data_IF_652555118000
#
_entry.id   IF_652555118000
#
_cell.length_a   1.000
_cell.length_b   1.000
_cell.length_c   1.000
_cell.angle_alpha   90.00
_cell.angle_beta   90.00
_cell.angle_gamma   90.00
#
_symmetry.space_group_name_H-M   'P 1'
#
loop_
_entity.id
_entity.type
_entity.pdbx_description
1 polymer ?
#
# COMPACT_ATOMS: atom_id res chain seq x y z
N UNK A 1 -1.06 8.23 -8.54
CA UNK A 1 -2.03 7.57 -7.58
C UNK A 1 -1.44 7.58 -6.18
N UNK A 2 -2.14 7.67 -5.47
CA UNK A 2 -1.65 7.15 -3.46
C UNK A 2 -0.91 6.44 -3.73
N UNK A 3 0.15 6.91 -2.86
CA UNK A 3 0.95 5.20 -2.67
C UNK A 3 0.21 4.55 -1.07
N UNK A 4 -0.65 5.19 -0.40
CA UNK A 4 -1.65 4.73 0.35
C UNK A 4 -3.00 4.61 0.17
N UNK A 5 -3.73 3.72 0.62
CA UNK A 5 -5.35 3.93 0.35
C UNK A 5 -5.84 3.02 1.82
N UNK A 6 -6.48 4.40 2.94
CA UNK A 6 -7.36 3.56 3.86
C UNK A 6 -8.81 3.71 4.41
N UNK A 7 -9.06 2.89 3.60
CA UNK A 7 -10.66 2.75 3.36
C UNK A 7 -11.77 2.61 4.38
N UNK A 8 -12.69 3.47 5.06
CA UNK A 8 -13.83 2.75 5.74
C UNK A 8 -14.70 2.48 5.16
N UNK A 9 -14.98 1.17 4.84
CA UNK A 9 -16.00 0.77 4.25
C UNK A 9 -17.23 0.24 5.29
N UNK A 10 -18.58 1.34 4.84
CA UNK A 10 -19.67 0.89 5.62
C UNK A 10 -20.82 1.56 4.88
N UNK A 11 -20.54 0.42 3.61
CA UNK A 11 -21.58 0.51 2.14
C UNK A 11 -22.91 -1.11 2.97
N UNK A 12 -22.34 -1.65 3.80
CA UNK A 12 -22.86 -2.62 4.18
C UNK A 12 -24.68 -2.24 3.93
N UNK A 13 -25.73 -2.46 3.79
CA UNK A 13 -27.09 -2.86 3.83
C UNK A 13 -27.98 -3.86 4.92
N UNK A 14 -27.93 -4.93 4.02
CA UNK A 14 -28.33 -6.21 5.28
C UNK A 14 -27.54 -6.08 6.42
N UNK A 15 -25.88 -6.07 6.61
CA UNK A 15 -25.04 -5.59 7.91
C UNK A 15 -26.20 -4.65 8.70
N UNK A 16 -26.54 -3.63 8.45
CA UNK A 16 -27.04 -2.10 9.80
C UNK A 16 -28.42 -3.11 10.08
N UNK A 17 -29.59 -3.54 8.85
CA UNK A 17 -30.53 -4.31 9.53
C UNK A 17 -30.58 -5.37 10.29
N UNK A 18 -29.31 -6.10 10.58
CA UNK A 18 -29.33 -6.91 11.69
C UNK A 18 -28.63 -6.11 13.01
N UNK A 19 -28.09 -4.59 12.71
CA UNK A 19 -27.32 -4.68 14.27
C UNK A 19 -28.86 -3.18 14.62
N UNK A 20 -29.41 -3.23 14.12
CA UNK A 20 -31.01 -2.82 14.47
C UNK A 20 -31.62 -3.90 14.58
N UNK A 21 -31.74 -5.36 14.08
CA UNK A 21 -32.96 -6.17 14.34
C UNK A 21 -33.89 -6.11 13.45
N UNK A 22 -33.94 -5.33 12.48
CA UNK A 22 -35.33 -5.25 11.79
C UNK A 22 -34.83 -6.29 10.67
N UNK A 23 -36.10 -6.20 9.46
CA UNK A 23 -36.29 -6.78 8.75
C UNK A 23 -37.01 -5.74 7.23
N UNK A 24 -36.72 -6.42 6.16
CA UNK A 24 -37.33 -5.89 4.35
C UNK A 24 -39.09 -6.02 4.78
N UNK A 25 -40.01 -5.24 4.33
CA UNK A 25 -39.89 -3.74 4.41
C UNK A 25 -39.41 -3.14 5.39
N UNK A 26 -38.50 -1.56 5.19
CA UNK A 26 -38.15 -1.11 6.38
C UNK A 26 -39.18 0.45 6.58
N UNK A 27 -39.36 0.63 7.37
CA UNK A 27 -39.98 2.03 8.23
C UNK A 27 -39.16 3.09 7.65
N UNK A 28 -40.23 4.19 7.82
CA UNK A 28 -39.48 5.74 7.81
C UNK A 28 -38.27 5.75 9.10
N UNK A 29 -38.87 5.37 10.07
CA UNK A 29 -37.98 5.27 11.37
C UNK A 29 -36.68 4.30 11.10
N UNK A 30 -36.67 3.09 10.90
CA UNK A 30 -35.58 1.91 10.83
C UNK A 30 -34.70 2.85 9.86
N UNK A 31 -35.44 3.06 8.40
CA UNK A 31 -34.41 3.73 7.57
C UNK A 31 -33.66 4.78 8.10
N UNK A 32 -34.32 5.91 8.47
CA UNK A 32 -33.69 7.08 9.64
C UNK A 32 -32.61 6.69 10.20
N UNK A 33 -32.73 5.69 11.05
CA UNK A 33 -32.14 5.05 12.30
C UNK A 33 -30.49 4.52 11.50
N UNK A 34 -31.05 3.68 9.87
CA UNK A 34 -29.75 3.02 9.60
C UNK A 34 -28.84 4.60 9.18
N UNK A 35 -29.56 5.91 8.43
CA UNK A 35 -28.80 6.86 7.73
C UNK A 35 -27.70 7.48 9.08
N UNK A 36 -28.93 7.63 10.14
CA UNK A 36 -28.20 7.62 11.78
C UNK A 36 -26.70 7.33 11.97
N UNK A 37 -26.97 5.96 12.25
CA UNK A 37 -25.46 5.29 12.16
C UNK A 37 -24.45 5.77 10.95
N UNK A 38 -24.85 5.46 10.17
CA UNK A 38 -23.99 5.69 8.87
C UNK A 38 -22.90 7.46 9.02
N UNK A 39 -23.81 8.42 9.24
CA UNK A 39 -23.66 9.52 9.83
C UNK A 39 -22.56 9.67 11.12
N UNK A 40 -23.13 8.54 11.64
CA UNK A 40 -22.03 8.84 13.09
C UNK A 40 -20.86 7.96 12.76
N UNK A 41 -20.56 7.46 11.58
CA UNK A 41 -18.89 6.47 11.53
C UNK A 41 -18.79 7.57 10.74
N UNK A 42 -19.00 8.47 9.68
CA UNK A 42 -18.48 9.53 8.89
C UNK A 42 -18.16 10.28 9.83
N UNK A 43 -18.48 10.59 11.12
CA UNK A 43 -18.35 11.57 12.09
C UNK A 43 -17.18 11.25 12.76
N UNK A 44 -17.19 9.92 12.70
CA UNK A 44 -16.02 8.90 13.68
C UNK A 44 -14.50 9.40 12.31
N UNK A 45 -14.53 9.28 11.00
CA UNK A 45 -14.06 8.97 10.13
C UNK A 45 -13.09 11.09 10.16
N UNK A 46 -14.02 11.64 10.15
CA UNK A 46 -13.88 12.46 9.71
C UNK A 46 -13.21 13.48 11.07
N UNK A 47 -13.26 12.73 12.24
CA UNK A 47 -12.48 13.09 13.81
C UNK A 47 -11.01 12.77 13.68
N UNK A 48 -10.83 11.71 13.02
CA UNK A 48 -9.92 10.69 12.30
C UNK A 48 -9.17 11.26 11.58
N UNK A 49 -9.76 12.08 10.72
CA UNK A 49 -8.80 12.91 9.46
C UNK A 49 -8.18 14.55 10.59
N UNK A 50 -8.86 15.08 11.54
CA UNK A 50 -8.39 16.11 11.95
C UNK A 50 -7.43 15.74 13.22
N UNK A 51 -7.28 14.47 13.72
CA UNK A 51 -6.10 14.08 14.22
C UNK A 51 -4.99 13.25 13.87
N UNK A 52 -4.98 13.20 12.52
CA UNK A 52 -3.94 12.31 12.02
C UNK A 52 -3.22 13.54 10.44
N UNK A 53 -2.44 12.87 9.95
CA UNK A 53 -1.99 13.31 8.77
C UNK A 53 -2.35 12.40 7.07
N UNK A 54 -3.49 11.69 7.78
CA UNK A 54 -3.71 10.57 6.35
C UNK A 54 -4.54 10.85 5.31
N UNK A 55 -4.98 12.27 5.42
CA UNK A 55 -5.96 13.26 4.61
C UNK A 55 -5.60 12.68 3.41
N UNK A 56 -4.57 12.53 2.41
CA UNK A 56 -4.55 12.44 0.94
C UNK A 56 -4.85 10.75 1.06
N UNK A 57 -4.77 9.67 1.87
CA UNK A 57 -4.45 8.18 1.95
C UNK A 57 -6.19 7.75 2.73
N UNK A 58 -6.90 8.75 3.03
CA UNK A 58 -7.81 8.54 3.77
C UNK A 58 -9.49 7.91 3.04
N UNK A 59 -9.80 6.88 2.96
CA UNK A 59 -11.12 7.00 1.53
C UNK A 59 -12.08 6.26 2.94
N UNK A 60 -13.40 6.72 1.90
CA UNK A 60 -14.88 5.97 2.53
C UNK A 60 -15.18 5.15 1.61
N UNK A 61 -15.70 4.12 1.65
CA UNK A 61 -17.11 2.99 0.94
C UNK A 61 -18.37 3.17 1.26
N UNK A 62 -19.42 4.03 0.44
CA UNK A 62 -20.79 4.08 1.35
C UNK A 62 -21.89 4.01 0.31
N UNK A 63 -23.01 3.24 0.42
CA UNK A 63 -23.99 3.10 -0.54
C UNK A 63 -24.89 4.51 -0.65
N UNK A 64 -25.24 4.13 -1.99
CA UNK A 64 -26.00 5.31 -1.90
C UNK A 64 -27.51 5.14 -1.75
N UNK A 65 -28.73 4.16 -1.09
CA UNK A 65 -29.38 4.58 -0.32
C UNK A 65 -29.44 4.87 0.85
N UNK A 66 -29.01 4.81 1.82
CA UNK A 66 -28.22 5.55 3.28
C UNK A 66 -27.60 6.70 3.41
N UNK A 67 -26.77 6.50 2.19
CA UNK A 67 -25.26 7.45 2.28
C UNK A 67 -25.01 8.21 1.23
N UNK A 68 -26.17 8.28 0.39
CA UNK A 68 -26.17 9.66 -0.51
C UNK A 68 -25.83 11.15 0.29
N UNK A 69 -26.16 11.57 1.14
CA UNK A 69 -25.42 12.97 1.71
C UNK A 69 -24.25 12.88 2.32
N UNK A 70 -23.63 11.51 2.91
CA UNK A 70 -22.00 11.56 2.66
C UNK A 70 -21.39 11.71 2.07
N UNK A 71 -21.63 10.91 0.54
CA UNK A 71 -21.17 10.93 -0.72
C UNK A 71 -20.90 12.50 -1.18
N UNK A 72 -22.02 13.43 -0.68
CA UNK A 72 -22.13 14.55 -1.46
C UNK A 72 -20.98 15.47 -0.62
N UNK A 73 -21.11 15.13 0.84
CA UNK A 73 -19.91 16.21 1.59
C UNK A 73 -19.09 15.77 1.78
N UNK A 74 -18.51 14.35 1.35
CA UNK A 74 -17.03 13.94 1.48
C UNK A 74 -16.49 14.41 0.14
N UNK A 75 -17.27 14.52 -0.92
CA UNK A 75 -16.83 15.17 -2.60
C UNK A 75 -16.71 16.40 -1.99
N UNK A 76 -17.14 17.40 -1.96
CA UNK A 76 -17.23 18.78 -1.36
C UNK A 76 -16.07 19.31 -0.15
N UNK A 77 -15.94 18.28 0.68
CA UNK A 77 -14.22 18.33 1.59
C UNK A 77 -13.42 17.60 0.45
N UNK A 78 -13.07 17.29 -0.31
CA UNK A 78 -11.80 16.23 -1.35
C UNK A 78 -11.37 14.83 -0.76
N UNK A 79 -12.41 14.50 -0.01
CA UNK A 79 -12.46 13.08 0.42
C UNK A 79 -12.35 11.86 -0.27
N UNK A 80 -11.25 10.70 -0.62
CA UNK A 80 -11.62 10.31 -1.12
C UNK A 80 -13.03 9.08 -1.18
N UNK A 81 -13.52 9.10 -2.01
CA UNK A 81 -14.97 8.45 -2.08
C UNK A 81 -14.59 6.98 -2.91
N UNK A 82 -15.06 5.80 -2.23
CA UNK A 82 -15.68 4.91 -3.23
C UNK A 82 -16.84 4.49 -3.11
N UNK A 83 -17.48 4.23 -4.45
CA UNK A 83 -19.11 4.54 -4.89
C UNK A 83 -19.40 2.58 -5.02
N UNK A 84 -20.22 2.22 -4.32
CA UNK A 84 -20.83 0.73 -4.90
C UNK A 84 -21.37 0.74 -5.78
N UNK A 85 -20.84 -0.42 -6.95
CA UNK A 85 -22.07 -0.20 -8.34
C UNK A 85 -22.85 -1.62 -8.18
N UNK A 86 -22.73 -2.58 -7.58
CA UNK A 86 -23.16 -3.79 -7.09
C UNK A 86 -24.38 -3.91 -6.52
N UNK A 87 -25.43 -4.68 -7.01
CA UNK A 87 -26.49 -5.14 -6.00
C UNK A 87 -26.02 -6.07 -4.98
N UNK A 88 -26.53 -5.45 -3.86
CA UNK A 88 -26.10 -6.27 -2.47
C UNK A 88 -26.68 -7.30 -2.91
N UNK A 89 -25.80 -8.65 -1.72
CA UNK A 89 -26.77 -10.13 -1.71
C UNK A 89 -26.91 -10.92 -2.55
N UNK A 90 -26.37 -10.32 -3.88
CA UNK A 90 -26.40 -11.05 -5.07
C UNK A 90 -25.33 -12.58 -5.33
N UNK A 91 -25.57 -13.53 -5.83
CA UNK A 91 -24.71 -14.40 -6.34
C UNK A 91 -23.91 -13.84 -7.76
N UNK A 92 -25.06 -13.48 -8.87
CA UNK A 92 -24.07 -12.92 -9.89
C UNK A 92 -23.86 -11.77 -9.72
N UNK A 93 -22.92 -10.74 -10.06
CA UNK A 93 -23.01 -9.20 -10.38
C UNK A 93 -24.26 -8.93 -11.60
N UNK A 94 -24.75 -7.97 -10.93
CA UNK A 94 -25.69 -7.17 -11.44
C UNK A 94 -25.80 -5.51 -10.70
N UNK A 95 -25.35 -4.72 -11.72
CA UNK A 95 -25.77 -2.91 -11.11
C UNK A 95 -26.84 -3.07 -10.23
N UNK A 96 -26.42 -2.12 -9.05
CA UNK A 96 -27.66 -1.75 -8.03
C UNK A 96 -28.51 -0.93 -8.83
N UNK A 97 -28.40 -0.33 -9.89
CA UNK A 97 -29.02 1.07 -10.52
C UNK A 97 -29.01 0.71 -12.23
N UNK A 98 -29.79 0.64 -13.09
CA UNK A 98 -29.69 0.46 -14.19
C UNK A 98 -28.96 1.91 -14.97
N UNK A 99 -29.05 3.52 -14.31
CA UNK A 99 -28.73 4.15 -14.52
C UNK A 99 -27.28 4.51 -13.81
N UNK A 100 -26.24 3.63 -13.80
CA UNK A 100 -24.97 4.02 -12.85
C UNK A 100 -24.25 5.00 -13.52
N UNK A 101 -24.66 5.11 -14.73
CA UNK A 101 -23.14 5.74 -15.37
C UNK A 101 -23.80 7.86 -14.79
N UNK A 102 -24.93 7.66 -14.87
CA UNK A 102 -25.72 8.88 -14.44
C UNK A 102 -25.31 9.39 -12.97
N UNK A 103 -24.83 8.35 -12.33
CA UNK A 103 -24.75 8.17 -10.99
C UNK A 103 -23.40 8.55 -10.28
N UNK A 104 -22.49 7.93 -11.49
CA UNK A 104 -20.97 7.91 -11.47
C UNK A 104 -20.71 9.85 -12.10
N UNK A 105 -21.04 9.99 -12.62
CA UNK A 105 -21.49 11.84 -13.28
C UNK A 105 -21.89 12.46 -12.40
N UNK A 106 -22.83 12.28 -11.35
CA UNK A 106 -22.91 12.91 -10.18
C UNK A 106 -22.33 13.13 -9.36
N UNK A 107 -21.90 11.89 -8.96
CA UNK A 107 -20.81 11.47 -7.39
C UNK A 107 -19.51 11.94 -8.29
N UNK A 108 -19.28 11.72 -9.30
CA UNK A 108 -17.20 11.74 -9.75
C UNK A 108 -16.63 10.95 -8.76
N UNK A 109 -16.77 9.68 -8.25
CA UNK A 109 -16.11 9.04 -7.23
C UNK A 109 -14.57 8.86 -7.64
N UNK A 110 -13.45 8.61 -6.67
CA UNK A 110 -11.89 8.84 -7.07
C UNK A 110 -12.22 7.31 -7.32
N UNK A 111 -12.76 5.75 -6.90
CA UNK A 111 -13.15 4.42 -7.29
C UNK A 111 -14.32 4.07 -7.65
N UNK A 112 -14.91 3.64 -8.25
CA UNK A 112 -16.05 3.02 -8.60
C UNK A 112 -15.78 1.35 -7.97
N UNK A 113 -16.69 1.24 -7.14
CA UNK A 113 -16.22 -0.40 -6.77
C UNK A 113 -17.26 -0.89 -7.08
N UNK A 114 -17.06 -2.26 -7.14
CA UNK A 114 -17.68 -3.73 -7.55
C UNK A 114 -17.06 -5.16 -6.18
N UNK A 115 -18.33 -5.70 -5.57
CA UNK A 115 -17.68 -6.66 -5.37
C UNK A 115 -18.60 -7.95 -6.00
N UNK A 116 -17.63 -8.86 -6.44
CA UNK A 116 -17.35 -9.96 -7.37
C UNK A 116 -17.66 -11.19 -6.22
N UNK A 117 -18.63 -12.06 -6.72
CA UNK A 117 -18.52 -13.72 -5.94
C UNK A 117 -17.59 -14.35 -6.67
N UNK A 118 -16.48 -14.52 -6.90
CA UNK A 118 -15.90 -15.50 -7.90
C UNK A 118 -15.30 -16.97 -7.84
N UNK A 119 -15.29 -17.54 -7.59
CA UNK A 119 -14.63 -19.10 -7.26
C UNK A 119 -14.13 -19.51 -9.05
N UNK A 120 -13.09 -19.85 -9.50
CA UNK A 120 -12.53 -20.80 -10.79
C UNK A 120 -12.87 -21.99 -10.14
N UNK A 121 -13.26 -22.43 -9.67
CA UNK A 121 -13.72 -23.80 -9.87
C UNK A 121 -14.93 -24.43 -9.61
N UNK A 122 -16.10 -23.30 -9.52
CA UNK A 122 -17.49 -23.42 -9.38
C UNK A 122 -18.32 -23.24 -10.66
N UNK A 123 -19.06 -22.16 -10.82
CA UNK A 123 -19.55 -22.46 -12.39
C UNK A 123 -19.16 -21.25 -13.32
N UNK A 124 -18.56 -21.98 -14.08
CA UNK A 124 -17.46 -21.30 -15.03
C UNK A 124 -18.19 -20.12 -16.07
N UNK A 125 -19.46 -20.79 -16.21
CA UNK A 125 -20.83 -20.14 -17.65
C UNK A 125 -20.67 -18.68 -16.51
N UNK A 126 -21.35 -18.60 -15.23
CA UNK A 126 -21.47 -17.84 -14.45
C UNK A 126 -20.61 -16.89 -14.19
N UNK A 127 -19.29 -17.20 -13.96
CA UNK A 127 -17.94 -16.83 -14.42
C UNK A 127 -17.79 -15.80 -15.18
N UNK A 128 -17.90 -16.54 -16.23
CA UNK A 128 -17.43 -15.92 -17.90
C UNK A 128 -18.63 -14.71 -18.47
N UNK A 129 -19.58 -14.85 -17.75
CA UNK A 129 -21.02 -13.81 -17.84
C UNK A 129 -20.31 -12.69 -16.71
N UNK A 130 -19.97 -13.23 -16.11
CA UNK A 130 -19.65 -11.68 -14.59
C UNK A 130 -18.34 -10.88 -15.38
N UNK A 131 -17.26 -12.05 -15.91
CA UNK A 131 -16.03 -11.11 -16.13
C UNK A 131 -16.54 -9.97 -17.89
N UNK A 132 -17.17 -10.58 -18.74
CA UNK A 132 -17.50 -9.75 -19.50
C UNK A 132 -18.37 -8.75 -19.47
N UNK A 133 -19.04 -8.63 -18.33
CA UNK A 133 -20.47 -7.15 -17.94
C UNK A 133 -18.83 -6.49 -17.13
N UNK A 134 -17.62 -6.44 -16.88
CA UNK A 134 -16.80 -6.78 -16.00
C UNK A 134 -15.85 -5.76 -17.00
N UNK A 135 -15.66 -5.91 -18.31
CA UNK A 135 -14.71 -5.63 -18.96
C UNK A 135 -15.68 -4.72 -19.95
N UNK A 136 -16.81 -4.39 -19.69
CA UNK A 136 -17.51 -3.20 -20.22
C UNK A 136 -17.26 -2.24 -19.27
N UNK A 137 -17.44 -2.86 -18.55
CA UNK A 137 -17.10 -1.70 -17.11
C UNK A 137 -15.81 -0.80 -17.20
N UNK A 138 -14.78 -1.69 -17.36
CA UNK A 138 -13.40 -1.30 -17.11
C UNK A 138 -13.13 -0.28 -18.71
N UNK A 139 -13.86 -0.47 -19.67
CA UNK A 139 -13.87 -0.11 -20.77
C UNK A 139 -14.16 1.25 -20.30
N UNK A 140 -15.42 1.74 -19.73
CA UNK A 140 -16.47 2.73 -19.60
C UNK A 140 -15.81 3.42 -18.31
N UNK A 141 -15.12 3.03 -17.57
CA UNK A 141 -14.30 3.64 -15.84
C UNK A 141 -13.20 4.82 -16.83
N UNK A 142 -12.52 3.49 -18.13
CA UNK A 142 -10.96 3.93 -18.28
C UNK A 142 -11.57 5.62 -18.64
N UNK A 143 -12.15 5.54 -20.16
CA UNK A 143 -12.91 6.67 -20.21
C UNK A 143 -13.26 7.69 -19.42
N UNK A 144 -13.64 7.11 -18.59
CA UNK A 144 -14.27 8.70 -18.13
C UNK A 144 -13.18 9.05 -16.53
N UNK A 145 -12.11 8.69 -16.95
CA UNK A 145 -10.43 8.38 -15.61
C UNK A 145 -11.21 8.33 -13.99
N UNK A 146 -12.04 7.79 -14.36
CA UNK A 146 -12.65 6.81 -13.00
C UNK A 146 -11.74 5.29 -12.98
N UNK A 147 -11.02 5.56 -11.43
CA UNK A 147 -10.52 4.40 -11.03
C UNK A 147 -11.68 3.36 -10.56
N UNK A 148 -10.93 2.08 -10.81
CA UNK A 148 -11.59 1.12 -10.76
C UNK A 148 -11.20 -0.10 -9.49
N UNK A 149 -12.03 -0.20 -8.79
CA UNK A 149 -11.78 -1.06 -7.24
C UNK A 149 -12.28 -2.03 -7.35
N UNK A 150 -12.42 -3.54 -7.56
CA UNK A 150 -13.11 -4.30 -7.54
C UNK A 150 -12.68 -5.50 -6.01
N UNK A 151 -13.33 -5.77 -5.46
CA UNK A 151 -13.78 -6.36 -4.57
C UNK A 151 -14.02 -8.08 -5.36
N UNK A 152 -12.60 -9.16 -4.88
CA UNK A 152 -13.04 -10.33 -5.37
C UNK A 152 -13.60 -10.91 -3.83
N UNK A 153 -14.60 -11.97 -4.41
CA UNK A 153 -14.37 -13.03 -2.84
C UNK A 153 -14.95 -13.94 -3.40
N UNK A 154 -13.94 -15.07 -3.00
CA UNK A 154 -13.95 -16.57 -2.96
C UNK A 154 -14.91 -17.24 -2.26
N UNK A 155 -15.90 -17.54 -2.49
CA UNK A 155 -17.02 -18.57 -1.83
C UNK A 155 -16.29 -19.85 -1.97
N UNK A 156 -16.32 -20.53 -1.00
CA UNK A 156 -15.48 -22.04 -1.53
C UNK A 156 -17.32 -22.43 -1.59
N UNK A 157 -16.92 -23.59 -2.78
CA UNK A 157 -18.07 -24.92 -3.01
C UNK A 157 -18.75 -25.74 -1.93
N UNK A 158 -19.92 -26.51 -2.14
CA UNK A 158 -19.94 -27.32 -0.79
C UNK A 158 -19.57 -28.35 -0.74
N UNK A 159 -18.87 -28.65 -2.32
CA UNK A 159 -17.59 -30.14 -1.77
C UNK A 159 -16.27 -29.67 -1.61
N UNK A 160 -15.91 -28.09 -1.82
CA UNK A 160 -14.93 -27.79 -1.32
C UNK A 160 -14.90 -27.76 0.47
N UNK A 161 -16.27 -27.39 0.92
CA UNK A 161 -15.81 -26.86 2.60
C UNK A 161 -16.04 -28.46 2.97
N UNK A 162 -16.52 -29.58 2.33
CA UNK A 162 -16.62 -30.83 2.83
C UNK A 162 -15.38 -31.28 2.74
N UNK A 163 -14.70 -31.27 1.44
CA UNK A 163 -12.95 -31.51 1.17
C UNK A 163 -12.83 -30.90 2.70
N UNK A 164 -12.39 -29.84 2.98
CA UNK A 164 -11.50 -29.39 3.91
C UNK A 164 -12.07 -29.49 5.38
N UNK A 165 -12.98 -30.06 5.66
CA UNK A 165 -14.12 -30.13 7.06
C UNK A 165 -13.90 -28.48 7.61
N UNK A 166 -12.94 -27.84 7.64
CA UNK A 166 -13.47 -26.33 8.28
C UNK A 166 -12.32 -25.09 7.18
N UNK A 167 -13.45 -23.83 7.60
CA UNK A 167 -13.18 -22.80 6.62
C UNK A 167 -11.30 -22.24 7.31
N UNK A 168 -10.87 -22.68 8.26
CA UNK A 168 -9.75 -22.51 8.25
C UNK A 168 -8.56 -23.13 7.57
N UNK A 169 -9.16 -24.49 7.11
CA UNK A 169 -8.28 -25.42 6.51
C UNK A 169 -8.38 -24.86 5.31
N UNK A 170 -9.68 -24.73 4.47
CA UNK A 170 -9.67 -23.84 3.50
C UNK A 170 -8.59 -22.73 2.79
N UNK A 171 -8.92 -21.59 4.18
CA UNK A 171 -7.84 -20.65 3.95
C UNK A 171 -6.62 -20.78 3.88
N UNK A 172 -6.19 -21.56 4.94
CA UNK A 172 -4.72 -21.93 4.34
C UNK A 172 -4.63 -22.97 3.51
N UNK A 173 -5.00 -23.72 2.60
CA UNK A 173 -4.63 -25.31 2.00
C UNK A 173 -4.91 -24.64 0.25
N UNK A 174 -6.17 -23.86 0.10
CA UNK A 174 -6.86 -23.71 -1.21
C UNK A 174 -6.67 -22.24 -1.20
N UNK A 175 -7.23 -21.95 -0.59
CA UNK A 175 -7.88 -19.97 -0.85
C UNK A 175 -7.17 -19.50 -1.42
N UNK A 176 -5.56 -19.13 -1.29
CA UNK A 176 -4.69 -18.40 -2.21
C UNK A 176 -4.37 -18.89 -3.15
N UNK A 177 -4.52 -19.86 -3.60
CA UNK A 177 -4.31 -20.76 -4.98
C UNK A 177 -5.41 -20.41 -6.14
N UNK A 178 -6.63 -20.04 -5.36
CA UNK A 178 -8.13 -19.72 -5.77
C UNK A 178 -8.06 -18.07 -6.33
N UNK A 179 -7.28 -17.69 -5.37
CA UNK A 179 -7.61 -16.25 -5.69
C UNK A 179 -6.40 -15.61 -7.12
N UNK A 180 -5.02 -16.60 -6.71
CA UNK A 180 -4.68 -15.85 -7.81
C UNK A 180 -4.86 -16.52 -9.59
N UNK A 181 -5.73 -17.80 -9.07
CA UNK A 181 -6.44 -18.08 -10.37
C UNK A 181 -7.47 -17.34 -11.19
N UNK A 182 -8.30 -16.65 -9.69
CA UNK A 182 -9.49 -15.73 -10.60
C UNK A 182 -8.81 -14.94 -11.09
N UNK A 183 -7.74 -14.17 -10.23
CA UNK A 183 -7.40 -12.52 -10.82
C UNK A 183 -6.60 -13.13 -12.02
N UNK A 184 -5.82 -13.94 -12.65
CA UNK A 184 -5.68 -14.09 -13.68
C UNK A 184 -6.71 -14.89 -14.88
N UNK A 185 -7.64 -15.50 -14.41
CA UNK A 185 -8.87 -15.57 -15.37
C UNK A 185 -10.05 -14.44 -15.80
N UNK A 186 -9.71 -13.20 -14.40
CA UNK A 186 -10.05 -12.36 -14.68
C UNK A 186 -9.28 -10.81 -15.56
N UNK A 187 -7.29 -11.19 -15.28
CA UNK A 187 -6.76 -10.15 -16.41
C UNK A 187 -7.03 -10.97 -17.48
N UNK A 188 -7.02 -12.41 -17.80
CA UNK A 188 -6.86 -12.89 -18.97
C UNK A 188 -8.35 -12.32 -20.19
N UNK A 189 -9.09 -12.11 -19.41
CA UNK A 189 -10.58 -11.83 -19.99
C UNK A 189 -10.90 -10.30 -19.98
N UNK A 190 -9.49 -9.43 -19.67
CA UNK A 190 -9.50 -7.90 -20.01
C UNK A 190 -10.03 -7.46 -18.88
N UNK A 191 -10.18 -7.85 -17.50
CA UNK A 191 -10.29 -6.92 -16.33
C UNK A 191 -9.61 -6.98 -15.59
N UNK A 192 -9.04 -5.64 -15.59
CA UNK A 192 -7.56 -5.09 -14.37
C UNK A 192 -8.13 -3.81 -13.76
N UNK A 193 -8.42 -4.17 -12.72
CA UNK A 193 -9.06 -2.85 -11.77
C UNK A 193 -7.42 -2.59 -11.23
N UNK A 194 -7.51 -1.05 -11.16
CA UNK A 194 -6.50 -0.23 -10.44
C UNK A 194 -6.30 -0.83 -8.80
N UNK A 195 -7.25 -0.98 -8.69
CA UNK A 195 -7.53 -1.53 -6.80
C UNK A 195 -7.60 -2.79 -6.86
N UNK A 196 -7.23 -3.54 -6.34
CA UNK A 196 -7.70 -5.03 -5.69
C UNK A 196 -7.87 -5.17 -4.39
N UNK A 197 -9.08 -5.07 -3.90
CA UNK A 197 -9.67 -5.59 -2.49
C UNK A 197 -9.74 -7.26 -2.44
N UNK A 198 -8.86 -7.44 -0.94
CA UNK A 198 -8.96 -9.21 -1.43
C UNK A 198 -8.80 -9.02 0.15
N UNK A 199 -9.02 -10.39 0.22
CA UNK A 199 -8.90 -11.15 1.62
C UNK A 199 -7.17 -11.07 2.02
N UNK A 200 -6.90 -11.13 3.30
CA UNK A 200 -5.84 -11.26 3.67
C UNK A 200 -5.51 -12.61 4.26
N UNK A 201 -3.94 -13.05 3.95
CA UNK A 201 -3.48 -13.85 3.70
C UNK A 201 -3.09 -14.28 5.15
N UNK A 202 -2.65 -15.22 5.53
CA UNK A 202 -1.48 -15.27 7.16
C UNK A 202 -0.37 -15.97 6.80
N UNK A 203 -0.32 -15.60 5.65
CA UNK A 203 1.55 -16.11 4.83
C UNK A 203 1.85 -15.21 4.26
N UNK A 204 3.43 -14.03 4.00
CA UNK A 204 3.61 -12.85 3.55
C UNK A 204 4.07 -13.90 1.67
N UNK A 205 4.16 -14.94 2.24
CA UNK A 205 4.98 -15.78 0.80
C UNK A 205 3.63 -16.39 -0.62
N UNK A 206 2.31 -15.95 0.58
CA UNK A 206 1.25 -16.24 -0.30
C UNK A 206 0.66 -15.09 -0.51
N UNK A 207 0.68 -13.87 0.19
CA UNK A 207 0.45 -12.48 -0.53
C UNK A 207 1.40 -12.06 -1.63
N UNK A 208 2.48 -12.55 -1.56
CA UNK A 208 3.44 -12.01 -2.54
C UNK A 208 3.31 -12.71 -3.71
N UNK A 209 2.51 -13.94 -3.67
CA UNK A 209 2.25 -14.64 -5.02
C UNK A 209 0.89 -14.43 -5.56
N UNK A 210 0.28 -13.51 -4.90
CA UNK A 210 -1.09 -12.54 -5.17
C UNK A 210 -0.38 -11.44 -5.40
N UNK A 211 0.28 -10.68 -4.97
CA UNK A 211 1.15 -9.55 -5.19
C UNK A 211 1.67 -9.84 -7.02
N UNK A 212 2.34 -10.77 -7.41
CA UNK A 212 2.51 -10.82 -8.60
C UNK A 212 2.00 -10.70 -9.74
N UNK A 213 0.50 -11.57 -9.49
CA UNK A 213 -0.10 -12.08 -10.18
C UNK A 213 -1.25 -10.83 -10.83
N UNK A 214 -1.03 -9.77 -9.06
CA UNK A 214 -2.31 -8.79 -9.70
C UNK A 214 -1.12 -7.61 -10.34
N UNK A 215 0.27 -7.61 -10.40
CA UNK A 215 1.10 -6.99 -11.03
C UNK A 215 1.21 -7.17 -12.49
N UNK A 216 0.42 -8.83 -12.84
CA UNK A 216 1.28 -9.32 -14.35
C UNK A 216 0.61 -8.45 -15.41
N UNK A 217 -0.52 -7.83 -15.11
CA UNK A 217 -0.82 -7.24 -16.68
C UNK A 217 -0.57 -5.81 -16.58
N UNK A 218 -0.49 -5.49 -15.42
CA UNK A 218 0.14 -3.94 -15.32
C UNK A 218 0.51 -3.45 -13.89
N UNK A 219 2.21 -3.39 -14.05
CA UNK A 219 2.63 -3.22 -12.77
C UNK A 219 2.05 -1.79 -11.79
N UNK A 220 1.37 -1.09 -11.97
CA UNK A 220 0.25 -0.34 -11.52
C UNK A 220 -0.89 -0.90 -10.68
N UNK A 221 -1.13 -1.31 -10.55
CA UNK A 221 -2.54 -1.82 -10.36
C UNK A 221 -1.35 -2.57 -8.26
N UNK A 222 -2.53 -2.39 -7.40
CA UNK A 222 -2.08 -2.31 -6.10
C UNK A 222 -3.40 -2.78 -4.94
N UNK A 223 -3.19 -3.59 -4.16
CA UNK A 223 -4.29 -3.99 -3.71
C UNK A 223 -4.23 -2.95 -1.81
N UNK A 224 -5.36 -3.76 -1.88
CA UNK A 224 -6.35 -3.32 -0.46
C UNK A 224 -6.23 -4.54 0.55
N UNK A 225 -6.30 -4.51 1.66
CA UNK A 225 -6.56 -5.92 2.58
C UNK A 225 -7.93 -5.37 3.26
N UNK A 226 -9.04 -6.27 2.90
CA UNK A 226 -10.51 -6.31 3.90
C UNK A 226 -10.42 -7.26 4.82
N UNK A 227 -11.04 -6.92 6.23
CA UNK A 227 -11.17 -7.40 7.15
C UNK A 227 -12.52 -8.87 7.32
N UNK A 228 -13.32 -8.49 6.41
CA UNK A 228 -14.40 -9.22 6.28
C UNK A 228 -15.52 -9.32 7.41
N UNK A 229 -14.95 -8.12 8.65
CA UNK A 229 -15.62 -8.46 9.80
C UNK A 229 -15.23 -9.69 10.59
N UNK A 230 -14.25 -10.04 10.37
CA UNK A 230 -13.41 -11.18 11.22
C UNK A 230 -13.03 -9.96 12.68
N UNK A 231 -12.92 -10.90 14.12
CA UNK A 231 -12.81 -10.02 15.04
C UNK A 231 -11.60 -9.60 14.75
N UNK A 232 -10.96 -8.16 15.79
CA UNK A 232 -9.98 -7.65 15.32
C UNK A 232 -8.79 -8.02 15.40
N UNK A 233 -8.03 -9.11 16.41
CA UNK A 233 -7.19 -10.05 16.43
C UNK A 233 -6.53 -10.79 14.70
N UNK A 234 -7.44 -10.97 14.33
CA UNK A 234 -7.23 -11.45 13.09
C UNK A 234 -7.63 -10.28 11.42
N UNK A 235 -8.10 -9.37 12.00
CA UNK A 235 -7.95 -8.29 10.94
C UNK A 235 -6.97 -7.60 11.16
N UNK A 236 -6.08 -7.46 12.38
CA UNK A 236 -5.20 -7.00 12.71
C UNK A 236 -3.81 -7.87 11.78
N UNK A 237 -3.67 -9.46 11.67
CA UNK A 237 -3.17 -10.17 11.82
C UNK A 237 -3.03 -9.79 10.10
N UNK A 238 -3.88 -9.97 9.73
CA UNK A 238 -4.19 -9.74 8.36
C UNK A 238 -3.37 -8.23 7.40
N UNK A 239 -3.90 -7.01 8.00
CA UNK A 239 -2.84 -6.08 7.77
C UNK A 239 -1.90 -5.89 8.25
N UNK A 240 -1.53 -6.47 9.44
CA UNK A 240 0.58 -6.70 9.31
C UNK A 240 0.89 -7.83 8.36
N UNK A 241 0.28 -8.81 7.86
CA UNK A 241 0.64 -9.64 6.12
C UNK A 241 0.78 -8.90 5.51
N UNK A 242 -0.15 -8.16 4.75
CA UNK A 242 -0.70 -7.31 3.96
C UNK A 242 0.86 -6.01 3.94
N UNK A 243 0.65 -5.38 4.62
CA UNK A 243 1.57 -4.30 4.89
C UNK A 243 2.93 -5.01 4.52
N UNK A 244 3.55 -6.32 4.55
CA UNK A 244 4.44 -6.91 4.54
C UNK A 244 4.83 -7.02 3.01
N UNK A 245 3.87 -6.48 1.91
CA UNK A 245 3.99 -6.53 0.56
C UNK A 245 3.86 -5.51 -0.02
N UNK A 246 5.18 -5.29 -1.40
CA UNK A 246 5.11 -3.79 -1.63
C UNK A 246 3.96 -3.54 -2.37
N UNK A 247 3.56 -4.10 -3.19
CA UNK A 247 2.46 -4.16 -3.56
C UNK A 247 0.67 -3.78 -3.06
N UNK A 248 0.65 -4.22 -1.71
CA UNK A 248 -0.14 -3.78 -0.64
C UNK A 248 -0.25 -2.28 -0.46
N UNK A 249 -1.06 -1.58 -0.40
CA UNK A 249 -0.68 -0.39 0.04
C UNK A 249 -1.80 0.57 0.91
N UNK A 250 -2.75 -0.63 1.67
CA UNK A 250 -3.63 -0.18 2.63
C UNK A 250 -4.45 -0.98 3.03
N UNK A 251 -5.62 -0.78 3.71
CA UNK A 251 -6.81 -1.54 3.66
C UNK A 251 -8.04 -1.30 3.60
N UNK A 252 -9.24 -1.72 3.77
CA UNK A 252 -10.62 -1.54 3.79
C UNK A 252 -11.09 -2.49 4.76
N UNK A 253 -11.61 -1.49 5.80
CA UNK A 253 -11.76 -2.30 7.10
C UNK A 253 -12.80 -1.67 7.70
N UNK A 254 -14.24 -2.17 7.57
CA UNK A 254 -15.50 -1.61 8.39
C UNK A 254 -16.03 -2.26 9.46
N UNK A 255 -16.84 -3.01 9.72
CA UNK A 255 -17.61 -3.74 10.60
C UNK A 255 -16.84 -3.97 12.28
N UNK A 256 -15.30 -4.33 11.69
CA UNK A 256 -14.49 -4.43 13.08
C UNK A 256 -14.27 -3.09 13.77
N UNK A 257 -14.60 -1.96 12.96
CA UNK A 257 -13.83 -0.66 13.24
C UNK A 257 -15.53 -0.21 13.98
N UNK A 258 -16.74 -0.28 13.57
CA UNK A 258 -17.86 0.12 13.86
C UNK A 258 -18.71 -0.36 14.67
N UNK A 259 -18.93 -1.61 14.11
CA UNK A 259 -20.19 -2.71 14.55
C UNK A 259 -20.22 -2.58 16.59
N UNK A 260 -19.20 -2.70 17.35
CA UNK A 260 -19.45 -2.62 18.53
C UNK A 260 -20.07 -1.46 19.42
N UNK A 261 -19.18 -0.43 18.70
CA UNK A 261 -19.27 1.06 18.74
C UNK A 261 -20.80 1.39 18.90
N UNK A 262 -21.76 0.72 17.28
CA UNK A 262 -22.67 1.05 17.05
C UNK A 262 -23.93 0.02 18.50
N UNK A 263 -23.73 -1.01 18.42
CA UNK A 263 -24.35 -1.84 19.17
C UNK A 263 -24.46 -1.40 20.70
N UNK A 264 -23.10 -0.96 21.14
CA UNK A 264 -23.16 -0.20 22.58
C UNK A 264 -24.19 1.23 22.83
N UNK A 265 -24.39 1.79 21.44
CA UNK A 265 -24.95 2.74 21.37
C UNK A 265 -26.59 2.54 21.60
N UNK A 266 -26.75 1.49 20.74
CA UNK A 266 -28.14 1.35 20.33
C UNK A 266 -28.54 0.55 21.58
N UNK A 267 -27.73 0.30 22.42
CA UNK A 267 -28.31 -0.69 23.88
C UNK A 267 -28.13 0.26 24.67
N UNK A 268 -27.97 1.67 24.79
CA UNK A 268 -27.82 2.36 25.47
C UNK A 268 -26.73 2.54 26.44
N UNK A 269 -25.65 1.55 26.04
CA UNK A 269 -24.29 1.73 26.74
C UNK A 269 -23.44 2.52 27.07
N UNK A 270 -23.46 3.58 25.98
CA UNK A 270 -22.50 4.46 25.44
C UNK A 270 -23.29 5.73 25.14
N UNK A 271 -23.21 7.20 25.29
CA UNK A 271 -23.55 8.13 24.46
C UNK A 271 -23.08 8.30 22.92
N UNK A 272 -23.67 8.84 22.32
CA UNK A 272 -23.53 8.94 20.33
C UNK A 272 -21.47 9.49 20.53
N UNK A 273 -21.76 10.54 21.70
CA UNK A 273 -20.22 11.08 21.36
C UNK A 273 -19.05 10.18 22.01
N UNK A 274 -19.43 9.24 22.93
CA UNK A 274 -18.30 8.23 22.59
C UNK A 274 -18.33 7.05 22.11
N UNK A 275 -19.57 6.60 20.90
CA UNK A 275 -19.68 5.55 19.94
C UNK A 275 -18.36 6.67 19.33
N UNK A 276 -18.95 7.72 18.59
CA UNK A 276 -18.16 8.54 18.04
C UNK A 276 -16.72 8.63 17.67
N UNK A 277 -16.20 8.74 19.00
CA UNK A 277 -14.98 8.56 19.99
C UNK A 277 -13.91 7.24 19.55
N UNK A 278 -14.74 5.98 20.05
CA UNK A 278 -14.66 4.51 19.57
C UNK A 278 -14.42 4.27 18.59
N UNK A 279 -15.25 4.87 17.35
CA UNK A 279 -14.64 4.69 15.89
C UNK A 279 -13.76 5.53 15.35
N UNK A 280 -13.73 6.38 16.07
CA UNK A 280 -12.08 7.30 15.60
C UNK A 280 -11.15 6.44 16.29
N UNK A 281 -11.14 6.02 17.21
CA UNK A 281 -9.60 4.89 18.06
C UNK A 281 -9.60 3.71 16.87
N UNK A 282 -11.14 3.11 17.09
CA UNK A 282 -10.36 1.80 16.32
C UNK A 282 -10.01 1.83 14.45
N UNK A 283 -10.58 3.30 13.76
CA UNK A 283 -9.89 3.13 12.41
C UNK A 283 -8.92 3.70 12.74
N UNK A 284 -7.96 4.64 13.89
CA UNK A 284 -6.96 4.92 13.92
C UNK A 284 -5.91 3.70 13.93
N UNK A 285 -5.96 3.04 14.87
CA UNK A 285 -5.36 1.78 15.60
C UNK A 285 -5.22 0.63 13.68
N UNK A 286 -6.09 0.58 12.97
CA UNK A 286 -5.75 0.26 11.81
C UNK A 286 -4.89 0.57 10.82
N UNK A 287 -5.09 2.01 10.59
CA UNK A 287 -3.48 3.00 10.32
C UNK A 287 -2.39 2.58 10.84
N UNK A 288 -2.40 2.81 12.19
CA UNK A 288 -1.19 2.67 12.94
C UNK A 288 -0.45 1.65 12.64
N UNK A 289 -1.18 0.00 12.85
CA UNK A 289 -1.29 -1.12 12.65
C UNK A 289 -0.01 -1.44 10.80
N UNK A 290 -0.90 -0.81 10.05
CA UNK A 290 -0.31 -0.74 8.94
C UNK A 290 0.90 -0.25 8.50
N UNK A 291 1.02 1.16 9.04
CA UNK A 291 1.63 2.43 8.92
C UNK A 291 3.39 1.42 9.84
N UNK A 292 2.87 0.87 11.45
CA UNK A 292 4.03 0.77 11.90
C UNK A 292 4.69 -0.38 11.32
N UNK A 293 4.09 -1.76 10.53
CA UNK A 293 4.21 -2.83 9.65
C UNK A 293 5.32 -2.67 9.07
N UNK A 294 4.93 -1.24 7.87
CA UNK A 294 5.48 -1.13 6.21
C UNK A 294 6.17 -1.05 6.84
N UNK A 295 6.60 0.44 7.39
CA UNK A 295 8.15 0.62 8.30
C UNK A 295 8.74 -0.45 8.60
N UNK A 296 8.48 -1.04 8.79
CA UNK A 296 9.58 -2.16 9.51
C UNK A 296 10.22 -3.58 8.28
N UNK A 297 9.08 -3.25 6.92
CA UNK A 297 9.69 -3.80 6.00
C UNK A 297 10.52 -2.83 4.53
N UNK A 298 10.08 -1.36 4.77
CA UNK A 298 10.88 -0.60 3.97
C UNK A 298 12.36 -1.26 4.53
N UNK A 299 13.14 -1.31 3.46
CA UNK A 299 14.58 -1.65 3.40
C UNK A 299 15.21 -0.35 4.35
N UNK A 300 16.33 -0.81 4.44
CA UNK A 300 17.10 0.35 5.36
C UNK A 300 18.26 0.36 4.40
N UNK A 301 18.55 1.85 4.52
CA UNK A 301 19.75 1.83 3.36
C UNK A 301 20.76 2.22 4.83
N UNK A 302 22.76 2.05 4.34
CA UNK A 302 22.98 2.04 5.02
C UNK A 302 24.37 3.33 4.98
N UNK A 303 24.76 3.92 5.82
CA UNK A 303 25.10 4.98 5.93
C UNK A 303 26.57 5.44 6.53
N UNK A 304 27.74 5.47 5.97
CA UNK A 304 28.85 5.30 6.82
C UNK A 304 29.58 6.96 5.89
N UNK A 305 30.90 7.29 7.17
CA UNK A 305 31.54 8.39 6.80
C UNK A 305 32.76 7.55 7.45
N UNK A 306 34.25 8.67 7.58
CA UNK A 306 35.31 8.70 7.99
C UNK A 306 34.83 10.17 9.00
N UNK A 307 35.99 10.99 9.06
CA UNK A 307 36.16 12.21 10.11
C UNK A 307 35.74 12.79 9.04
N UNK A 308 35.96 12.91 8.02
CA UNK A 308 36.16 14.14 6.92
C UNK A 308 34.53 14.07 6.44
N UNK A 309 33.77 13.02 6.56
CA UNK A 309 32.48 12.83 5.65
C UNK A 309 31.33 13.20 7.01
N UNK A 310 31.90 13.14 8.14
CA UNK A 310 31.03 13.01 9.73
C UNK A 310 29.87 14.10 9.79
N UNK A 311 30.39 15.08 9.45
CA UNK A 311 29.85 16.63 9.32
C UNK A 311 28.35 16.55 8.42
N UNK A 312 28.57 16.12 7.44
CA UNK A 312 27.36 15.96 6.17
C UNK A 312 26.76 14.50 6.66
N UNK A 313 27.03 13.52 7.19
CA UNK A 313 26.46 12.70 7.15
C UNK A 313 25.64 12.54 8.07
N UNK A 314 26.32 13.28 9.53
CA UNK A 314 24.47 13.82 10.31
C UNK A 314 24.04 14.60 10.03
N UNK A 315 24.18 15.79 8.98
CA UNK A 315 22.92 16.31 8.40
C UNK A 315 22.02 15.62 8.02
N UNK A 316 22.23 14.86 6.74
CA UNK A 316 22.07 13.99 5.89
C UNK A 316 21.00 12.68 7.39
N UNK A 317 21.55 12.00 8.06
CA UNK A 317 20.64 11.58 8.97
C UNK A 317 19.30 12.04 9.61
N UNK A 318 19.29 13.48 10.20
CA UNK A 318 18.32 14.32 10.59
C UNK A 318 17.34 14.24 9.18
N UNK A 319 18.00 14.37 7.98
CA UNK A 319 16.96 14.62 6.51
C UNK A 319 16.34 13.12 6.48
N UNK A 320 17.07 12.23 6.63
CA UNK A 320 16.19 11.00 6.45
C UNK A 320 14.99 10.28 7.37
N UNK A 321 15.60 10.66 8.74
CA UNK A 321 14.76 11.07 9.87
C UNK A 321 13.36 11.13 9.66
N UNK A 322 13.72 12.76 9.64
CA UNK A 322 12.83 13.46 8.87
C UNK A 322 12.05 13.13 7.89
N UNK A 323 12.13 12.34 6.87
CA UNK A 323 11.42 11.93 5.73
C UNK A 323 11.32 10.23 5.66
N UNK A 324 10.93 9.80 6.64
CA UNK A 324 10.61 8.61 7.12
C UNK A 324 11.31 7.65 6.70
N UNK A 325 12.81 7.81 5.75
CA UNK A 325 13.60 6.77 5.24
C UNK A 325 14.23 5.96 6.47
N UNK A 326 14.06 4.76 6.43
CA UNK A 326 14.52 3.59 7.40
C UNK A 326 16.19 3.59 7.15
N UNK A 327 17.32 4.05 8.10
CA UNK A 327 18.39 3.85 7.86
C UNK A 327 19.41 3.51 8.88
N UNK A 328 20.69 2.79 8.91
CA UNK A 328 21.21 2.14 9.75
C UNK A 328 22.41 2.60 9.57
N UNK A 329 23.73 3.65 10.55
CA UNK A 329 24.85 4.24 10.43
C UNK A 329 25.60 3.02 10.62
N UNK A 330 26.36 2.82 10.05
CA UNK A 330 27.51 2.08 10.14
C UNK A 330 28.90 2.72 9.95
N UNK A 331 29.33 3.94 10.26
CA UNK A 331 30.28 5.02 9.84
C UNK A 331 30.71 5.33 11.24
N UNK A 332 31.53 6.42 11.34
CA UNK A 332 31.81 6.90 12.69
C UNK A 332 30.98 7.27 13.52
N UNK A 333 30.44 6.80 14.92
CA UNK A 333 29.39 7.47 15.42
C UNK A 333 29.86 8.55 16.39
N UNK A 334 31.51 9.35 16.55
CA UNK A 334 31.63 10.15 16.87
C UNK A 334 32.85 10.75 16.40
N UNK A 335 32.81 12.06 15.82
CA UNK A 335 34.23 12.90 15.21
C UNK A 335 35.40 12.12 15.59
N UNK A 336 36.28 11.19 15.35
CA UNK A 336 37.61 10.82 15.28
C UNK A 336 38.85 11.14 14.14
N UNK A 337 39.36 11.99 14.26
CA UNK A 337 40.30 12.67 12.85
C UNK A 337 41.16 11.27 12.95
N UNK A 338 40.80 10.50 13.13
CA UNK A 338 42.43 9.00 12.84
C UNK A 338 41.67 8.18 12.18
N UNK A 339 40.33 8.01 12.07
CA UNK A 339 39.34 7.27 10.98
C UNK A 339 39.90 7.02 10.02
N UNK A 340 39.70 6.21 9.05
CA UNK A 340 39.78 5.97 7.87
C UNK A 340 38.56 5.83 6.99
N UNK A 341 38.61 6.05 6.21
CA UNK A 341 37.17 5.86 5.32
C UNK A 341 37.27 4.11 4.79
N UNK A 342 38.08 3.58 4.01
CA UNK A 342 38.26 2.34 4.32
C UNK A 342 37.51 1.01 4.86
N UNK A 343 37.20 1.23 6.01
CA UNK A 343 36.86 0.58 7.24
C UNK A 343 35.61 0.53 7.30
N UNK A 344 34.60 1.72 6.84
CA UNK A 344 33.77 2.22 7.25
C UNK A 344 32.69 1.94 5.25
N UNK A 345 33.46 2.53 4.50
CA UNK A 345 33.28 1.54 2.77
C UNK A 345 33.08 0.28 2.89
N UNK A 346 33.80 -0.46 3.66
CA UNK A 346 33.66 -1.83 2.98
C UNK A 346 32.86 -2.47 4.06
N UNK A 347 32.42 -2.01 5.32
CA UNK A 347 30.56 -2.21 6.26
C UNK A 347 29.58 -2.20 5.46
N UNK A 348 29.69 -0.75 4.97
CA UNK A 348 28.04 -0.47 4.06
C UNK A 348 28.34 -1.40 2.88
N UNK A 349 29.52 -1.31 1.88
CA UNK A 349 29.34 -2.23 1.16
C UNK A 349 28.54 -4.10 1.12
N UNK A 350 29.56 -4.51 2.03
CA UNK A 350 29.23 -5.36 2.51
C UNK A 350 27.75 -5.70 3.07
N UNK A 351 27.22 -4.75 3.72
CA UNK A 351 25.54 -4.87 3.83
C UNK A 351 24.79 -4.56 2.79
N UNK A 352 24.94 -3.22 1.72
CA UNK A 352 24.12 -3.16 0.78
C UNK A 352 24.12 -4.03 0.02
N UNK A 353 24.97 -5.27 -0.51
CA UNK A 353 25.20 -6.36 -1.80
C UNK A 353 24.39 -7.22 -0.59
N UNK A 354 24.74 -8.10 0.99
CA UNK A 354 24.18 -8.67 1.06
C UNK A 354 22.54 -8.73 2.03
N UNK A 355 22.19 -7.46 1.58
CA UNK A 355 21.14 -6.82 2.25
C UNK A 355 19.77 -6.65 0.84
N UNK A 356 20.98 -6.57 -0.44
CA UNK A 356 19.97 -6.15 -2.06
C UNK A 356 19.63 -4.37 -1.62
N UNK A 357 19.66 -3.91 -1.25
CA UNK A 357 19.41 -2.80 -0.25
C UNK A 357 20.25 -1.34 -0.93
N UNK A 358 20.50 -0.35 -0.48
CA UNK A 358 21.27 1.26 -0.92
C UNK A 358 22.51 1.84 -0.15
N UNK A 359 23.08 2.42 -0.60
CA UNK A 359 24.13 2.94 0.48
C UNK A 359 24.11 4.23 0.39
N UNK A 360 25.01 5.15 1.37
CA UNK A 360 25.33 6.38 1.53
C UNK A 360 26.43 6.06 1.93
N UNK A 361 27.61 6.74 0.87
CA UNK A 361 29.11 6.74 2.02
C UNK A 361 29.82 7.99 1.67
N UNK A 362 30.37 8.80 2.79
CA UNK A 362 31.02 10.03 2.36
C UNK A 362 32.07 10.31 2.88
N UNK A 363 33.34 10.57 2.65
CA UNK A 363 35.22 11.26 2.99
C UNK A 363 34.86 12.37 2.10
N UNK A 364 36.23 12.78 2.58
CA UNK A 364 36.68 14.35 1.95
C UNK A 364 36.50 14.15 0.26
N UNK A 365 36.48 13.75 -0.51
CA UNK A 365 36.44 13.93 -1.84
C UNK A 365 35.40 12.88 -2.50
N UNK A 366 35.07 12.08 -1.31
CA UNK A 366 33.81 10.74 -1.79
C UNK A 366 34.74 10.11 -2.91
N UNK A 367 36.41 9.80 -3.72
CA UNK A 367 36.91 9.43 -4.72
C UNK A 367 37.04 7.98 -3.92
N UNK A 368 38.37 7.87 -2.72
CA UNK A 368 38.49 6.95 -2.16
C UNK A 368 37.67 5.75 -2.04
N UNK A 369 36.87 6.72 -0.59
CA UNK A 369 35.61 5.80 -0.39
C UNK A 369 34.60 4.83 -1.18
N UNK A 370 34.30 5.43 -2.84
CA UNK A 370 34.09 4.99 -3.93
C UNK A 370 34.88 4.02 -4.34
N UNK A 371 36.45 3.79 -4.26
CA UNK A 371 37.54 2.91 -4.77
C UNK A 371 36.62 1.88 -3.80
N UNK A 372 37.42 2.09 -2.54
CA UNK A 372 37.22 0.90 -1.49
C UNK A 372 35.80 -0.06 -1.67
N UNK A 373 34.72 0.93 -1.59
CA UNK A 373 33.15 0.36 -1.40
C UNK A 373 33.23 -0.61 -3.10
N UNK A 374 33.79 -0.27 -3.79
CA UNK A 374 33.38 -0.60 -5.17
C UNK A 374 34.89 -2.32 -4.94
N UNK A 375 35.47 -2.37 -4.32
CA UNK A 375 36.54 -3.59 -3.79
C UNK A 375 35.38 -4.42 -3.22
N UNK A 376 34.41 -4.77 -2.78
CA UNK A 376 33.09 -5.92 -2.61
C UNK A 376 32.63 -5.99 -3.65
N UNK A 377 32.78 -7.14 -3.91
CA UNK A 377 32.07 -7.51 -5.02
C UNK A 377 30.49 -7.62 -4.88
N UNK A 378 29.84 -6.79 -6.34
CA UNK A 378 28.47 -6.96 -6.23
C UNK A 378 27.82 -5.36 -5.71
N UNK A 379 28.90 -4.48 -5.21
CA UNK A 379 28.92 -2.86 -4.79
C UNK A 379 29.13 -2.49 -6.20
N UNK A 380 28.33 -1.13 -6.33
CA UNK A 380 28.21 -0.27 -7.74
C UNK A 380 28.33 1.36 -7.13
N UNK A 381 29.37 1.31 -6.44
CA UNK A 381 29.69 2.73 -5.57
C UNK A 381 29.77 3.69 -6.79
N UNK A 382 29.54 4.84 -6.94
CA UNK A 382 29.31 5.99 -7.84
C UNK A 382 29.57 7.47 -7.22
N UNK A 383 30.70 8.19 -7.46
CA UNK A 383 30.61 9.74 -7.24
C UNK A 383 29.81 10.54 -7.89
N UNK A 384 28.61 10.98 -8.54
CA UNK A 384 28.09 12.10 -9.26
C UNK A 384 28.25 13.15 -9.00
N UNK A 385 28.70 14.06 -9.58
CA UNK A 385 28.62 15.46 -9.69
C UNK A 385 27.17 16.77 -9.64
N UNK A 386 26.21 15.65 -9.68
CA UNK A 386 24.93 16.53 -9.52
C UNK A 386 23.68 15.49 -10.06
N UNK A 387 22.63 15.76 -9.61
CA UNK A 387 21.16 15.48 -10.27
C UNK A 387 20.95 14.17 -11.04
N UNK A 388 21.53 14.81 -12.40
CA UNK A 388 21.25 14.01 -13.50
C UNK A 388 22.63 13.17 -13.53
N UNK A 389 23.42 12.89 -13.64
CA UNK A 389 24.58 11.63 -13.27
C UNK A 389 24.03 11.08 -12.34
N UNK A 390 23.57 11.74 -11.01
CA UNK A 390 23.00 10.52 -10.06
C UNK A 390 21.80 9.58 -10.77
N UNK A 391 20.77 10.52 -11.48
CA UNK A 391 19.73 9.63 -12.46
C UNK A 391 20.05 8.63 -13.15
N UNK A 392 21.23 8.85 -13.90
CA UNK A 392 21.85 7.80 -14.84
C UNK A 392 22.67 6.91 -13.79
N UNK A 393 23.37 7.20 -13.33
CA UNK A 393 23.63 5.98 -11.96
C UNK A 393 22.98 5.17 -11.84
N UNK A 394 21.90 5.21 -11.29
CA UNK A 394 20.40 4.48 -11.00
C UNK A 394 20.14 3.42 -12.03
N UNK A 395 19.75 4.29 -13.36
CA UNK A 395 18.96 3.93 -14.14
C UNK A 395 19.38 3.30 -15.40
N UNK A 396 20.82 3.79 -15.60
CA UNK A 396 22.01 3.00 -16.68
C UNK A 396 22.77 2.13 -16.53
N UNK A 397 23.51 2.21 -14.65
CA UNK A 397 24.53 1.96 -14.23
C UNK A 397 23.75 0.54 -13.05
N UNK A 398 22.61 0.66 -12.76
CA UNK A 398 22.54 -0.13 -11.38
C UNK A 398 22.97 0.11 -10.03
N UNK A 399 23.95 1.35 -9.79
CA UNK A 399 24.44 2.05 -8.96
C UNK A 399 23.76 1.56 -7.40
N UNK A 400 24.13 0.96 -6.42
CA UNK A 400 23.65 0.81 -5.34
C UNK A 400 24.52 1.44 -3.90
N UNK A 401 25.33 2.13 -4.26
CA UNK A 401 26.14 2.67 -3.15
C UNK A 401 25.97 4.45 -3.83
N UNK A 402 25.56 5.75 -3.38
CA UNK A 402 26.04 6.79 -3.80
C UNK A 402 27.22 7.38 -2.98
N UNK A 403 28.07 7.74 -3.12
CA UNK A 403 29.62 8.69 -2.56
C UNK A 403 29.35 10.00 -2.51
N UNK A 404 29.43 10.83 -1.63
CA UNK A 404 29.29 12.59 -1.34
C UNK A 404 30.60 12.68 -0.70
N UNK A 405 30.95 14.28 -1.67
CA UNK A 405 32.30 14.69 -0.80
C UNK A 405 31.57 15.99 0.55
N UNK A 406 32.39 15.29 1.55
CA UNK A 406 32.55 15.91 2.93
C UNK A 406 33.24 16.74 3.27
N UNK A 407 34.10 17.34 2.05
CA UNK A 407 34.74 18.50 2.03
C UNK A 407 35.42 18.60 3.00
N UNK A 408 35.90 18.28 4.30
CA UNK A 408 37.29 18.38 5.28
C UNK A 408 38.16 17.17 4.66
N UNK A 409 38.99 17.61 4.14
CA UNK A 409 40.40 16.83 3.73
C UNK A 409 41.64 17.63 4.14
N UNK A 410 42.75 17.11 4.30
CA UNK A 410 43.95 17.89 4.29
C UNK A 410 44.11 19.31 3.04
N UNK A 411 43.16 19.17 2.21
CA UNK A 411 43.38 20.59 1.06
C UNK A 411 41.90 20.38 0.98
N UNK A 412 41.64 22.18 1.42
CA UNK A 412 40.37 22.63 1.23
C UNK A 412 39.74 22.50 0.17
N UNK A 413 38.90 21.34 0.05
CA UNK A 413 37.70 21.08 -0.78
C UNK A 413 36.37 21.39 -0.49
N UNK A 414 35.66 22.03 -1.37
CA UNK A 414 34.31 21.87 -0.84
C UNK A 414 33.20 21.13 -0.69
N UNK A 415 32.66 20.96 0.24
CA UNK A 415 31.94 20.20 0.45
C UNK A 415 30.22 20.03 -0.47
N UNK A 416 30.34 18.64 -0.69
CA UNK A 416 28.45 18.84 -0.96
C UNK A 416 27.46 19.67 -0.26
N UNK A 417 26.92 20.66 -0.57
CA UNK A 417 25.88 21.52 -0.05
C UNK A 417 24.84 20.38 0.33
N UNK A 418 24.19 20.15 1.65
CA UNK A 418 23.01 19.76 2.14
C UNK A 418 21.86 20.05 1.21
N UNK A 419 21.55 21.03 0.65
CA UNK A 419 20.66 20.83 -0.29
C UNK A 419 21.00 19.99 -1.71
N UNK A 420 22.14 19.97 -2.21
CA UNK A 420 22.22 19.34 -3.44
C UNK A 420 22.59 18.16 -2.63
N UNK A 421 22.98 17.70 -1.58
CA UNK A 421 23.13 16.09 -1.28
C UNK A 421 21.89 15.43 -1.00
N UNK A 422 20.97 16.08 -0.37
CA UNK A 422 19.71 15.87 -0.24
C UNK A 422 19.04 15.65 -1.56
N UNK A 423 19.15 16.77 -2.58
CA UNK A 423 18.28 16.44 -3.76
C UNK A 423 18.65 15.04 -4.46
N UNK A 424 20.22 14.85 -4.65
CA UNK A 424 21.00 13.09 -5.16
C UNK A 424 20.32 12.14 -4.67
N UNK A 425 20.55 12.39 -3.07
CA UNK A 425 20.31 10.61 -2.33
C UNK A 425 18.68 11.20 -2.58
N UNK A 426 17.31 11.69 -3.05
CA UNK A 426 15.95 11.86 -3.02
C UNK A 426 15.99 11.14 -4.38
N UNK A 427 16.83 11.61 -5.37
CA UNK A 427 16.51 11.02 -7.05
C UNK A 427 17.55 9.49 -7.08
N UNK A 428 18.66 9.13 -6.13
CA UNK A 428 18.93 7.83 -5.95
C UNK A 428 18.04 6.94 -5.20
N UNK A 429 17.38 7.03 -4.40
CA UNK A 429 16.46 6.45 -3.76
C UNK A 429 15.28 6.35 -4.41
N UNK A 430 15.13 6.96 -4.89
CA UNK A 430 13.50 7.08 -6.20
C UNK A 430 13.57 5.90 -7.77
N UNK A 431 14.78 6.42 -8.47
CA UNK A 431 14.80 6.23 -9.65
C UNK A 431 15.40 4.45 -9.64
N UNK A 432 14.11 3.77 -10.44
CA UNK A 432 14.34 2.18 -10.84
C UNK A 432 15.60 2.28 -12.00
N UNK A 433 16.11 1.09 -11.91
CA UNK A 433 17.16 0.82 -12.69
C UNK A 433 15.96 0.55 -14.08
N UNK A 434 16.50 0.80 -15.24
CA UNK A 434 15.76 1.15 -16.62
C UNK A 434 15.62 -0.32 -16.85
N UNK A 435 16.02 -1.52 -16.78
CA UNK A 435 16.14 -2.94 -17.08
C UNK A 435 15.98 -3.07 -18.81
N UNK A 436 16.35 -1.80 -19.72
CA UNK A 436 16.64 -1.93 -21.12
C UNK A 436 17.67 -2.91 -21.34
N UNK A 437 18.11 -3.59 -22.64
CA UNK A 437 18.83 -4.85 -22.76
C UNK A 437 20.14 -4.26 -22.99
N UNK A 438 20.34 -2.77 -23.35
CA UNK A 438 21.71 -2.31 -23.55
C UNK A 438 22.23 -1.96 -22.39
N UNK A 439 21.14 -1.71 -21.63
CA UNK A 439 22.30 -1.77 -19.74
C UNK A 439 22.29 -3.10 -18.94
N UNK A 440 21.39 -4.01 -19.22
CA UNK A 440 21.38 -5.63 -18.73
C UNK A 440 23.02 -5.76 -19.23
N UNK A 441 23.08 -5.80 -20.84
CA UNK A 441 24.14 -6.52 -21.33
C UNK A 441 25.59 -5.96 -20.54
N UNK A 442 25.43 -3.97 -20.32
CA UNK A 442 26.51 -3.16 -19.77
C UNK A 442 26.68 -4.17 -18.47
N UNK A 443 25.87 -4.13 -17.49
CA UNK A 443 26.08 -4.51 -16.34
C UNK A 443 26.24 -6.40 -15.72
N UNK A 444 26.17 -6.96 -17.23
CA UNK A 444 26.67 -8.64 -17.39
C UNK A 444 28.25 -8.43 -17.60
N UNK A 445 28.81 -7.02 -18.30
CA UNK A 445 30.00 -7.33 -18.46
C UNK A 445 30.71 -6.66 -17.41
N UNK A 446 30.06 -5.95 -16.84
CA UNK A 446 30.79 -4.85 -15.60
C UNK A 446 31.05 -6.53 -14.51
N UNK A 447 29.97 -7.31 -13.94
CA UNK A 447 29.94 -8.61 -13.63
C UNK A 447 31.05 -9.47 -13.75
N UNK A 448 31.84 -9.84 -15.04
CA UNK A 448 32.20 -10.49 -15.58
C UNK A 448 33.81 -10.07 -14.91
N UNK A 449 33.84 -8.78 -15.11
CA UNK A 449 35.37 -7.99 -14.62
C UNK A 449 35.42 -8.05 -12.49
N UNK A 450 34.43 -8.39 -12.09
CA UNK A 450 34.51 -8.64 -10.67
C UNK A 450 35.37 -9.53 -10.43
N UNK A 451 36.47 -9.20 -9.74
CA UNK A 451 37.37 -10.44 -9.10
C UNK A 451 37.20 -11.36 -7.56
#
# INVERSE_FOLDING_TARGET
MTNKLYVLPFDHRSGFKRILGVKDPLSRKETQAIKDYKVMIYSGFKKALKKSSIHESAGILVDETYGKEILLDAKKRGIITCYTLEKSGQKEFFFDRKDYKKRLKLFKPKYAKVLLRYNPEANKTLNKRQAEKLVELSKYLKKQKILFLLEVLEIPTKSQLKRYKTKTAFDHKKRSKLIVKAISELQKAGVDPDIWKLEGLYKKELMEKVADQVTTFNPRSKIVVLGRGENEKKAEQWIKTGAKVDAVIGFAVGRTVFKQPLLDYKNKKISKSIAIKKITKNYLHFVDVFEKEKLKTKKKIYIGSDHAGFKLKEQIKRWLKNNQIAYQDLGNLALDVTDDYPDYAEKVAKKVVKEKTLGILLCGSAEGVCIAANKVKGARAVNPHGIIQTLFAKKHEDANILCLAGGKSRTPQPSTPLVKATKMIKTFLNTPFSEEERHIRRLNKIKKMEK
#
